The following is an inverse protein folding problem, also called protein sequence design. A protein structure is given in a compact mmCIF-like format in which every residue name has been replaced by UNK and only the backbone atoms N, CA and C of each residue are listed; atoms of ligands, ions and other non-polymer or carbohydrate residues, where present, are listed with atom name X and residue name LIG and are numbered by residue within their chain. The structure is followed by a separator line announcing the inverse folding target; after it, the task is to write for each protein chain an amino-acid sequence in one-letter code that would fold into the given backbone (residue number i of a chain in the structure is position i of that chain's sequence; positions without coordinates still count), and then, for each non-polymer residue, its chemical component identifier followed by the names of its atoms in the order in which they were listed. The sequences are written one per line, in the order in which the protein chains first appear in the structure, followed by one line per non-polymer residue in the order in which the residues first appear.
data_IF_573183445884
#
_entry.id   IF_573183445884
#
_cell.length_a   1.000
_cell.length_b   1.000
_cell.length_c   1.000
_cell.angle_alpha   90.00
_cell.angle_beta   90.00
_cell.angle_gamma   90.00
#
_symmetry.space_group_name_H-M   'P 1'
#
loop_
_entity.id
_entity.type
_entity.pdbx_description
1 polymer ?
#
# COMPACT_ATOMS: atom_id res chain seq x y z
N UNK A 1 15.20 -18.04 36.41
CA UNK A 1 13.77 -18.16 35.81
C UNK A 1 13.27 -17.57 35.07
N UNK A 2 14.24 -17.61 33.53
CA UNK A 2 13.44 -16.57 32.50
C UNK A 2 14.58 -17.03 31.82
N UNK A 3 14.49 -17.43 30.27
CA UNK A 3 14.63 -16.72 29.17
C UNK A 3 14.27 -16.28 27.73
N UNK A 4 13.62 -15.01 27.78
CA UNK A 4 12.49 -14.27 26.71
C UNK A 4 13.49 -15.35 25.03
N UNK A 5 12.69 -16.06 24.60
CA UNK A 5 12.72 -16.36 23.17
C UNK A 5 12.32 -15.98 21.92
N UNK A 6 13.23 -15.17 21.55
CA UNK A 6 12.82 -14.36 19.86
C UNK A 6 12.51 -15.29 18.68
N UNK A 7 11.41 -14.53 18.20
CA UNK A 7 10.49 -14.95 16.93
C UNK A 7 11.20 -15.33 15.78
N UNK A 8 11.76 -16.60 15.53
CA UNK A 8 12.79 -16.90 14.58
C UNK A 8 11.88 -17.21 13.45
N UNK A 9 11.53 -16.30 12.49
CA UNK A 9 11.20 -16.25 11.24
C UNK A 9 12.13 -16.94 9.83
N UNK A 10 12.11 -18.04 9.87
CA UNK A 10 13.20 -18.50 8.60
C UNK A 10 12.24 -18.81 7.98
N UNK A 11 12.86 -18.20 6.34
CA UNK A 11 13.23 -18.83 5.44
C UNK A 11 12.18 -19.81 4.16
N UNK A 12 11.30 -18.96 3.94
CA UNK A 12 10.22 -19.52 2.72
C UNK A 12 10.55 -19.35 1.40
N UNK A 13 11.88 -20.15 0.72
CA UNK A 13 11.99 -19.61 -0.53
C UNK A 13 11.13 -20.56 -1.63
N UNK A 14 10.10 -20.08 -2.47
CA UNK A 14 8.90 -20.78 -2.92
C UNK A 14 9.30 -20.54 -4.58
N UNK A 15 9.45 -21.99 -5.01
CA UNK A 15 9.54 -22.22 -6.74
C UNK A 15 8.51 -21.58 -7.39
N UNK A 16 8.78 -20.91 -8.74
CA UNK A 16 7.79 -20.36 -9.66
C UNK A 16 7.02 -21.09 -10.05
N UNK A 17 5.85 -20.65 -10.55
CA UNK A 17 4.80 -21.88 -11.40
C UNK A 17 4.04 -20.52 -12.45
N UNK A 18 4.03 -20.67 -13.44
CA UNK A 18 3.62 -19.60 -14.25
C UNK A 18 2.43 -19.98 -14.51
N UNK A 19 1.02 -19.08 -14.13
CA UNK A 19 0.21 -18.90 -14.56
C UNK A 19 -0.54 -17.30 -15.27
N UNK A 20 -1.21 -17.49 -16.11
CA UNK A 20 -1.35 -16.45 -17.37
C UNK A 20 -1.91 -15.52 -16.35
N UNK A 21 -1.35 -14.19 -16.67
CA UNK A 21 -1.45 -12.77 -16.06
C UNK A 21 -2.62 -12.21 -17.24
N UNK A 22 -4.00 -12.61 -16.40
CA UNK A 22 -5.24 -11.27 -17.26
C UNK A 22 -4.84 -10.16 -16.34
N UNK A 23 -4.04 -9.42 -17.27
CA UNK A 23 -4.02 -7.92 -17.15
C UNK A 23 -4.93 -6.90 -17.45
N UNK A 24 -5.64 -7.21 -16.17
CA UNK A 24 -6.66 -5.86 -15.73
C UNK A 24 -5.99 -4.62 -16.17
N UNK A 25 -6.20 -3.85 -16.93
CA UNK A 25 -5.69 -2.68 -17.35
C UNK A 25 -6.39 -1.65 -16.08
N UNK A 26 -5.18 -2.23 -15.21
CA UNK A 26 -5.09 -1.09 -14.11
C UNK A 26 -5.04 0.52 -14.03
N UNK A 27 -5.42 1.25 -14.89
CA UNK A 27 -5.02 2.47 -15.31
C UNK A 27 -6.15 3.55 -14.56
N UNK A 28 -7.90 3.31 -14.57
CA UNK A 28 -8.63 4.04 -13.71
C UNK A 28 -9.63 3.40 -12.93
N UNK A 29 -9.07 2.87 -12.13
CA UNK A 29 -10.27 2.45 -11.25
C UNK A 29 -10.24 3.67 -10.26
N UNK A 30 -11.86 3.10 -9.19
CA UNK A 30 -12.12 4.25 -8.02
C UNK A 30 -10.83 4.34 -6.94
N UNK A 31 -10.33 3.12 -6.82
CA UNK A 31 -9.14 2.64 -5.77
C UNK A 31 -7.69 3.74 -6.47
N UNK A 32 -7.52 3.68 -7.74
CA UNK A 32 -6.60 4.10 -8.17
C UNK A 32 -6.73 5.89 -8.26
N UNK A 33 -7.90 6.20 -8.70
CA UNK A 33 -8.28 7.41 -8.41
C UNK A 33 -8.16 8.50 -6.27
N UNK A 34 -8.55 7.17 -5.84
CA UNK A 34 -8.62 7.17 -4.67
C UNK A 34 -6.73 7.81 -3.67
N UNK A 35 -5.80 6.60 -4.45
CA UNK A 35 -4.87 6.55 -4.18
C UNK A 35 -3.83 8.19 -4.58
N UNK A 36 -4.48 8.56 -5.60
CA UNK A 36 -3.90 9.93 -6.81
C UNK A 36 -4.46 10.93 -5.83
N UNK A 37 -5.44 10.93 -5.22
CA UNK A 37 -5.70 12.06 -4.15
C UNK A 37 -4.70 11.55 -3.10
N UNK A 38 -5.00 10.36 -2.44
CA UNK A 38 -3.97 10.95 -0.75
C UNK A 38 -2.54 11.36 -1.55
N UNK A 39 -2.35 10.46 -1.96
CA UNK A 39 -0.21 11.50 -2.54
C UNK A 39 -0.94 12.81 -2.74
N UNK A 40 -1.82 13.31 -3.44
CA UNK A 40 -1.90 14.85 -4.14
C UNK A 40 -2.56 16.12 -3.04
N UNK A 41 -2.97 14.84 -2.14
CA UNK A 41 -3.50 15.50 -0.61
C UNK A 41 -2.33 15.95 0.33
N UNK A 42 -1.67 14.66 0.93
CA UNK A 42 -0.55 14.87 1.41
C UNK A 42 0.65 16.26 0.92
N UNK A 43 0.96 16.52 -0.54
CA UNK A 43 1.92 16.92 -0.74
C UNK A 43 1.41 18.48 -0.69
N UNK A 44 -0.29 18.87 -0.83
CA UNK A 44 -0.77 20.02 -1.20
C UNK A 44 -0.69 20.33 1.08
N UNK A 45 -0.60 19.65 1.83
CA UNK A 45 -0.92 20.06 3.33
C UNK A 45 1.15 19.98 3.67
N UNK A 46 1.87 19.37 3.06
CA UNK A 46 3.05 19.55 3.49
C UNK A 46 3.73 20.97 2.49
N UNK A 47 3.10 21.52 1.46
CA UNK A 47 3.52 22.37 0.53
C UNK A 47 4.50 22.15 -0.53
N UNK A 48 4.80 20.65 -0.53
CA UNK A 48 5.46 19.81 -2.02
C UNK A 48 4.49 20.24 -3.39
N UNK A 49 5.67 20.66 -4.37
CA UNK A 49 5.60 20.37 -5.27
C UNK A 49 6.13 18.99 -6.00
N UNK A 50 5.71 18.32 -7.29
CA UNK A 50 6.48 17.46 -7.94
C UNK A 50 8.09 17.42 -7.84
N UNK A 51 8.04 18.92 -8.18
CA UNK A 51 10.02 19.19 -8.25
C UNK A 51 10.63 19.00 -6.85
N UNK A 52 10.03 19.54 -6.35
CA UNK A 52 10.98 19.37 -4.88
C UNK A 52 10.59 18.27 -4.42
N UNK A 53 9.89 18.18 -4.71
CA UNK A 53 9.60 15.76 -4.17
C UNK A 53 10.53 15.13 -4.78
N UNK A 54 10.52 15.16 -6.26
CA UNK A 54 11.83 14.50 -6.88
C UNK A 54 13.05 14.67 -5.98
N UNK A 55 13.67 15.83 -6.23
CA UNK A 55 14.56 16.71 -5.52
C UNK A 55 14.24 15.52 -4.28
N UNK A 56 13.58 15.42 -3.26
CA UNK A 56 14.06 15.27 -1.95
C UNK A 56 14.08 13.58 -2.22
N UNK A 57 13.37 12.90 -2.65
CA UNK A 57 13.74 11.25 -3.18
C UNK A 57 15.03 11.26 -3.67
N UNK A 58 15.25 11.92 -4.92
CA UNK A 58 16.86 11.96 -5.34
C UNK A 58 17.91 11.96 -4.17
N UNK A 59 17.78 12.56 -3.32
CA UNK A 59 18.90 13.15 -2.08
C UNK A 59 18.37 11.93 -1.04
N UNK A 60 17.18 11.23 -0.89
CA UNK A 60 17.44 9.94 -0.54
C UNK A 60 17.93 8.59 -1.19
N UNK A 61 18.44 8.97 -2.13
CA UNK A 61 19.01 8.02 -3.49
C UNK A 61 17.58 6.68 -3.57
N UNK A 62 16.49 7.89 -3.72
CA UNK A 62 15.78 6.80 -4.57
C UNK A 62 15.43 7.72 -5.98
N UNK A 63 16.21 7.42 -7.52
CA UNK A 63 15.97 7.99 -8.52
C UNK A 63 14.82 7.97 -8.91
N UNK A 64 13.99 9.44 -9.07
CA UNK A 64 12.62 9.64 -9.71
C UNK A 64 12.69 11.28 -10.17
N UNK A 65 12.35 11.17 -11.61
CA UNK A 65 11.98 12.28 -12.14
C UNK A 65 10.89 13.10 -11.87
N UNK A 66 11.07 14.95 -11.99
CA UNK A 66 9.47 15.33 -11.77
C UNK A 66 8.40 14.69 -12.65
N UNK A 67 8.61 14.26 -13.97
CA UNK A 67 7.80 14.21 -14.49
C UNK A 67 6.94 12.15 -14.38
N UNK A 68 8.11 11.73 -14.03
CA UNK A 68 7.67 10.06 -13.24
C UNK A 68 7.17 10.36 -11.52
N UNK A 69 7.38 11.12 -11.03
CA UNK A 69 6.98 11.07 -9.80
C UNK A 69 5.60 12.05 -10.12
N UNK A 70 4.85 13.17 -11.14
CA UNK A 70 3.76 13.31 -11.33
C UNK A 70 3.05 12.35 -11.90
N UNK A 71 3.72 11.42 -13.19
CA UNK A 71 2.63 10.72 -13.79
C UNK A 71 2.29 9.50 -12.89
N UNK A 72 3.19 8.95 -11.80
CA UNK A 72 2.38 7.95 -11.09
C UNK A 72 1.54 9.02 -9.67
N UNK A 73 1.85 9.67 -9.85
CA UNK A 73 0.44 10.33 -8.55
C UNK A 73 -0.41 10.41 -9.48
N UNK A 74 -0.52 10.89 -10.35
CA UNK A 74 -1.50 11.27 -11.20
C UNK A 74 -2.68 10.17 -11.75
N UNK A 75 -2.26 9.06 -11.88
CA UNK A 75 -2.31 8.19 -12.26
C UNK A 75 -2.92 7.02 -10.84
N UNK A 76 -2.11 7.60 -9.56
CA UNK A 76 -2.53 6.64 -8.86
C UNK A 76 -2.16 4.58 -8.66
N UNK A 77 -1.60 4.69 -9.59
CA UNK A 77 -1.22 3.28 -9.68
C UNK A 77 0.08 3.11 -9.30
N UNK A 78 0.99 3.04 -8.53
CA UNK A 78 2.03 3.55 -7.73
C UNK A 78 1.95 2.13 -6.67
N UNK A 79 3.62 2.05 -6.12
CA UNK A 79 3.77 0.91 -5.44
C UNK A 79 3.15 1.24 -3.85
N UNK A 80 3.03 0.56 -2.79
CA UNK A 80 3.19 1.43 -1.38
C UNK A 80 4.69 1.62 -1.04
N UNK A 81 5.56 0.77 -1.86
CA UNK A 81 7.28 1.05 -1.23
C UNK A 81 7.40 3.07 -1.46
N UNK A 82 6.75 3.36 -2.85
CA UNK A 82 7.00 4.85 -3.15
C UNK A 82 5.80 5.60 -2.29
N UNK A 83 5.05 5.32 -1.80
CA UNK A 83 3.98 6.20 -0.67
C UNK A 83 4.80 6.18 0.14
N UNK A 84 5.37 5.19 0.72
CA UNK A 84 6.53 5.22 1.83
C UNK A 84 7.64 6.02 1.64
N UNK A 85 8.30 6.40 0.53
CA UNK A 85 9.37 6.86 0.16
C UNK A 85 8.95 8.51 0.37
N UNK A 86 7.70 8.86 -0.73
CA UNK A 86 6.70 10.59 -0.41
C UNK A 86 6.79 10.13 0.94
N UNK A 87 6.01 9.56 2.26
CA UNK A 87 6.19 10.20 3.46
C UNK A 87 7.49 10.82 4.42
N UNK A 88 8.48 9.96 4.37
CA UNK A 88 9.55 10.03 4.55
C UNK A 88 9.90 11.53 3.61
N UNK A 89 10.26 11.53 2.10
CA UNK A 89 10.60 12.43 1.84
C UNK A 89 9.93 13.95 1.55
N UNK A 90 8.32 13.70 2.16
CA UNK A 90 8.47 15.33 2.98
C UNK A 90 8.48 15.34 4.36
N UNK A 91 8.54 14.87 5.03
CA UNK A 91 8.80 14.76 6.46
C UNK A 91 7.50 14.32 7.20
N UNK A 92 6.31 13.50 6.17
CA UNK A 92 5.00 13.22 7.00
C UNK A 92 5.22 12.46 7.82
N UNK A 93 4.29 12.32 8.97
CA UNK A 93 4.14 11.35 10.00
C UNK A 93 3.26 10.28 9.52
N UNK A 94 3.73 9.22 9.96
CA UNK A 94 2.91 7.58 10.08
C UNK A 94 1.88 7.41 10.91
N UNK A 95 1.51 5.92 10.64
CA UNK A 95 0.66 5.38 11.73
C UNK A 95 2.26 4.72 13.18
N UNK A 96 2.07 4.97 14.03
CA UNK A 96 3.09 5.01 15.03
C UNK A 96 3.54 3.53 14.52
N UNK A 97 2.71 2.42 14.88
CA UNK A 97 2.62 0.99 14.97
C UNK A 97 4.03 0.99 13.38
N UNK A 98 3.79 1.59 12.76
CA UNK A 98 4.87 1.31 11.44
C UNK A 98 6.42 2.19 11.58
N UNK A 99 6.80 2.76 12.80
CA UNK A 99 7.85 3.49 13.20
C UNK A 99 9.15 2.51 13.36
N UNK A 100 8.90 1.69 13.48
CA UNK A 100 10.33 0.52 13.88
C UNK A 100 10.57 0.15 12.59
N UNK A 101 9.44 -0.24 11.31
CA UNK A 101 9.74 -0.61 10.38
C UNK A 101 10.13 0.19 9.20
N UNK A 102 9.50 1.56 9.04
CA UNK A 102 10.30 2.82 8.69
C UNK A 102 11.64 3.57 8.96
N UNK A 103 11.52 3.28 10.50
CA UNK A 103 13.03 3.74 10.78
C UNK A 103 13.95 2.83 10.70
N UNK A 104 14.12 1.55 9.94
CA UNK A 104 14.65 0.44 9.66
C UNK A 104 15.82 0.39 8.36
N UNK A 105 16.73 -0.22 8.78
CA UNK A 105 17.89 -0.16 7.67
C UNK A 105 17.52 -1.26 6.38
N UNK A 106 16.19 -1.70 6.35
CA UNK A 106 15.64 -2.46 5.58
C UNK A 106 15.68 -1.97 4.12
N UNK A 107 15.48 -2.54 3.28
CA UNK A 107 15.01 -1.92 2.00
C UNK A 107 13.48 -1.89 1.41
N UNK A 108 12.97 -0.87 1.02
CA UNK A 108 11.52 -0.45 1.05
C UNK A 108 10.68 -1.51 0.65
N UNK A 109 10.63 -2.57 -0.01
CA UNK A 109 9.86 -3.74 0.02
C UNK A 109 9.63 -4.38 1.08
N UNK A 110 11.08 -4.66 1.29
CA UNK A 110 10.90 -5.39 3.19
C UNK A 110 10.17 -4.62 4.08
N UNK A 111 10.05 -3.23 4.60
CA UNK A 111 9.48 -2.38 5.51
C UNK A 111 8.11 -2.43 4.63
N UNK A 112 7.38 -2.55 3.19
CA UNK A 112 6.53 -2.80 3.05
C UNK A 112 5.60 -4.10 3.46
N UNK A 113 6.28 -4.80 2.76
CA UNK A 113 5.87 -6.09 3.39
C UNK A 113 5.75 -6.14 5.21
N UNK A 114 6.35 -6.08 6.30
CA UNK A 114 6.67 -5.82 7.58
C UNK A 114 5.07 -5.19 7.91
N UNK A 115 4.93 -3.79 7.30
CA UNK A 115 3.72 -3.01 7.36
C UNK A 115 2.38 -3.72 7.18
N UNK A 116 2.31 -4.58 5.95
CA UNK A 116 1.25 -5.28 5.80
C UNK A 116 1.13 -6.14 6.73
N UNK A 117 1.81 -7.15 6.70
CA UNK A 117 1.86 -7.93 8.01
C UNK A 117 1.68 -7.80 9.35
N UNK A 118 2.17 -6.70 9.89
CA UNK A 118 1.77 -6.27 10.70
C UNK A 118 0.12 -6.07 10.78
N UNK A 119 -0.15 -5.57 10.01
CA UNK A 119 -1.91 -5.08 10.39
C UNK A 119 -2.89 -5.69 9.82
N UNK A 120 -2.46 -6.88 8.88
CA UNK A 120 -3.13 -8.13 9.41
C UNK A 120 -3.00 -9.00 10.98
N UNK A 121 -1.75 -8.89 11.33
CA UNK A 121 -1.69 -9.86 12.43
C UNK A 121 -2.88 -8.52 13.59
N UNK A 122 -2.48 -6.81 13.50
CA UNK A 122 -3.13 -6.70 14.43
C UNK A 122 -4.41 -6.78 14.23
N UNK A 123 -5.01 -7.19 12.91
CA UNK A 123 -6.24 -7.43 13.00
C UNK A 123 -6.75 -8.95 13.04
N UNK A 124 -6.54 -9.91 13.30
CA UNK A 124 -6.22 -11.38 13.58
C UNK A 124 -6.58 -11.72 12.13
N UNK A 125 -6.86 -11.34 11.14
CA UNK A 125 -6.37 -11.78 9.68
C UNK A 125 -5.26 -12.73 8.84
N UNK A 126 -5.44 -13.39 7.85
CA UNK A 126 -4.97 -14.04 7.33
C UNK A 126 -5.49 -14.12 5.96
N UNK A 127 -4.55 -14.27 5.00
CA UNK A 127 -3.84 -14.50 3.47
C UNK A 127 -5.87 -14.71 2.95
N UNK A 128 -6.46 -16.37 3.51
CA UNK A 128 -7.86 -16.70 3.06
C UNK A 128 -8.90 -15.50 3.94
N UNK A 129 -8.90 -15.33 5.21
CA UNK A 129 -9.34 -14.22 5.75
C UNK A 129 -9.94 -13.01 4.78
N UNK A 130 -8.71 -12.19 4.54
CA UNK A 130 -8.58 -10.90 3.70
C UNK A 130 -9.46 -11.26 2.63
N UNK A 131 -9.17 -12.41 1.74
CA UNK A 131 -9.39 -12.90 0.49
C UNK A 131 -11.17 -12.57 0.83
N UNK A 132 -11.41 -13.70 1.51
CA UNK A 132 -13.16 -13.57 1.87
C UNK A 132 -13.91 -12.29 1.79
N UNK A 133 -13.23 -11.53 2.89
CA UNK A 133 -13.58 -10.03 3.26
C UNK A 133 -13.33 -8.99 1.93
N UNK A 134 -12.27 -9.60 1.15
CA UNK A 134 -12.49 -8.25 0.16
C UNK A 134 -13.56 -9.21 -1.43
N UNK A 135 -13.56 -10.37 -1.06
CA UNK A 135 -14.80 -11.00 -2.19
C UNK A 135 -15.92 -10.31 -1.68
N UNK A 136 -16.45 -10.10 -0.09
CA UNK A 136 -17.68 -9.22 0.64
C UNK A 136 -17.93 -8.08 0.03
N UNK A 137 -16.73 -7.50 -0.05
CA UNK A 137 -16.76 -6.06 -0.66
C UNK A 137 -16.58 -5.77 -2.23
N UNK A 138 -16.90 -6.84 -2.94
CA UNK A 138 -16.35 -6.53 -4.56
C UNK A 138 -15.16 -6.47 -4.95
N UNK A 139 -14.02 -7.08 -4.16
CA UNK A 139 -12.56 -6.91 -4.61
C UNK A 139 -12.75 -8.45 -5.10
N UNK A 140 -12.39 -8.53 -6.08
CA UNK A 140 -11.68 -10.10 -6.52
C UNK A 140 -10.21 -10.45 -5.80
N UNK A 141 -10.10 -11.36 -5.65
CA UNK A 141 -8.65 -11.15 -4.78
C UNK A 141 -8.38 -13.04 -4.67
N UNK A 142 -7.06 -13.62 -4.99
CA UNK A 142 -6.90 -14.78 -4.80
C UNK A 142 -5.61 -15.28 -3.76
N UNK A 143 -5.99 -15.58 -2.52
CA UNK A 143 -4.58 -15.71 -1.08
C UNK A 143 -3.29 -16.19 -1.09
N UNK A 144 -3.08 -17.21 -2.36
CA UNK A 144 -2.10 -17.24 -3.54
C UNK A 144 -1.45 -15.95 -3.81
N UNK A 145 -2.01 -14.87 -4.66
CA UNK A 145 -1.71 -14.07 -5.32
C UNK A 145 -1.35 -12.91 -4.04
N UNK A 146 -1.97 -12.80 -3.27
CA UNK A 146 -1.78 -12.05 -1.92
C UNK A 146 -0.96 -12.44 -1.46
N UNK A 147 -0.27 -13.58 -0.78
CA UNK A 147 0.72 -13.91 -0.25
C UNK A 147 1.76 -13.86 -0.97
N UNK A 148 1.91 -13.92 -2.18
CA UNK A 148 3.23 -13.91 -3.63
C UNK A 148 3.56 -12.11 -3.41
N UNK A 149 2.45 -11.53 -3.79
CA UNK A 149 2.74 -10.40 -3.86
C UNK A 149 3.17 -9.46 -2.37
N UNK A 150 2.72 -9.46 -1.10
CA UNK A 150 2.48 -9.00 -0.18
C UNK A 150 4.14 -9.65 0.11
N UNK A 151 4.64 -10.74 0.31
CA UNK A 151 5.97 -11.49 0.66
C UNK A 151 7.13 -11.05 0.01
N UNK A 152 6.95 -10.58 -1.89
CA UNK A 152 7.67 -9.94 -2.45
C UNK A 152 8.33 -8.04 -1.76
N UNK A 153 7.03 -7.65 -1.28
CA UNK A 153 6.86 -6.36 -1.14
C UNK A 153 6.60 -5.55 -2.32
N UNK A 154 6.12 -6.07 -3.53
CA UNK A 154 5.81 -5.10 -4.56
C UNK A 154 4.04 -5.29 -4.97
N UNK A 155 3.77 -4.64 -4.33
CA UNK A 155 2.01 -4.51 -4.49
C UNK A 155 1.56 -3.09 -4.29
N UNK A 156 0.90 -2.30 -4.97
CA UNK A 156 0.27 -1.20 -5.16
C UNK A 156 -0.06 -0.46 -3.17
N UNK A 157 0.07 0.56 -3.71
CA UNK A 157 -0.92 1.50 -3.05
C UNK A 157 -2.28 1.27 -2.36
N UNK A 158 -2.87 1.07 -3.53
CA UNK A 158 -4.30 0.82 -3.59
C UNK A 158 -4.83 -0.65 -2.85
N UNK A 159 -3.75 -1.53 -2.25
CA UNK A 159 -3.76 -2.65 -1.62
C UNK A 159 -3.95 -2.44 -0.40
N UNK A 160 -3.10 -1.07 0.16
CA UNK A 160 -3.59 -0.76 1.75
C UNK A 160 -4.30 -0.15 1.63
N UNK A 161 -5.10 0.74 0.55
CA UNK A 161 -6.50 1.25 0.73
C UNK A 161 -7.50 0.01 1.17
N UNK A 162 -7.26 -1.17 0.08
CA UNK A 162 -8.42 -1.71 0.28
C UNK A 162 -8.38 -2.53 2.00
N UNK A 163 -7.29 -2.57 1.99
CA UNK A 163 -6.77 -3.46 3.41
C UNK A 163 -7.76 -2.50 4.70
N UNK A 164 -8.12 -0.98 4.47
CA UNK A 164 -8.09 -0.54 5.80
C UNK A 164 -9.54 -0.66 5.36
N UNK A 165 -10.30 -0.59 4.50
CA UNK A 165 -11.97 -1.09 4.22
C UNK A 165 -12.21 -2.20 5.28
N UNK A 166 -11.34 -3.18 4.98
CA UNK A 166 -11.73 -4.42 5.67
C UNK A 166 -11.06 -4.60 6.89
N UNK A 167 -10.16 -3.92 7.18
CA UNK A 167 -9.66 -3.91 8.74
C UNK A 167 -9.08 -2.64 8.75
N UNK A 168 -9.65 -1.93 9.89
CA UNK A 168 -9.20 -0.44 10.17
C UNK A 168 -7.93 -0.15 10.32
N UNK A 169 -7.03 0.71 9.97
CA UNK A 169 -5.71 1.07 10.06
C UNK A 169 -5.69 2.02 10.84
N UNK A 170 -4.81 1.82 12.27
CA UNK A 170 -5.01 3.44 12.67
C UNK A 170 -4.20 4.34 12.82
N UNK A 171 -4.73 5.71 12.17
CA UNK A 171 -3.56 6.80 11.73
C UNK A 171 -3.66 6.84 10.34
N UNK A 172 -4.26 5.50 9.73
CA UNK A 172 -4.37 5.88 7.95
C UNK A 172 -5.47 7.07 7.55
N UNK A 173 -6.16 7.39 8.49
CA UNK A 173 -6.95 8.43 8.31
C UNK A 173 -6.35 10.15 8.16
N UNK A 174 -4.97 10.22 8.28
CA UNK A 174 -4.19 11.35 8.11
C UNK A 174 -4.08 11.70 6.72
N UNK A 175 -4.12 10.27 6.21
CA UNK A 175 -3.90 10.61 4.11
C UNK A 175 -5.20 10.45 3.84
N UNK A 176 -6.44 9.63 4.40
CA UNK A 176 -7.46 9.14 3.36
C UNK A 176 -8.94 9.35 4.28
N UNK A 177 -9.82 9.84 3.42
CA UNK A 177 -10.85 9.84 4.75
C UNK A 177 -11.53 8.62 4.76
N UNK A 178 -11.99 7.82 5.93
CA UNK A 178 -12.72 7.02 6.23
C UNK A 178 -13.78 6.62 5.21
N UNK A 179 -14.82 7.61 5.19
CA UNK A 179 -15.73 7.72 3.95
C UNK A 179 -15.98 7.51 2.97
N UNK A 180 -14.40 8.23 2.34
CA UNK A 180 -14.32 7.34 0.76
C UNK A 180 -13.72 6.16 0.20
N UNK A 181 -12.92 5.52 1.50
CA UNK A 181 -12.25 4.58 1.31
C UNK A 181 -13.94 3.14 1.44
N UNK A 182 -14.76 3.96 1.92
CA UNK A 182 -16.09 3.13 2.41
C UNK A 182 -16.88 2.95 0.94
N UNK A 183 -16.80 4.17 0.20
CA UNK A 183 -17.58 4.21 -0.80
C UNK A 183 -17.17 4.03 -1.95
N UNK A 184 -15.66 3.85 -2.35
CA UNK A 184 -15.06 3.40 -3.27
C UNK A 184 -15.52 1.68 -3.81
N UNK A 185 -15.82 0.94 -3.36
CA UNK A 185 -16.27 -0.48 -3.67
C UNK A 185 -17.56 -0.01 -4.73
N UNK A 186 -18.53 0.65 -4.29
CA UNK A 186 -19.74 0.56 -4.41
C UNK A 186 -19.26 1.58 -6.16
N UNK A 187 -18.26 2.16 -6.44
CA UNK A 187 -17.69 3.20 -7.91
C UNK A 187 -17.16 2.11 -8.87
N UNK A 188 -16.50 0.86 -8.21
CA UNK A 188 -15.52 0.19 -8.77
C UNK A 188 -16.41 -1.03 -9.51
N UNK A 189 -17.46 -1.20 -8.86
CA UNK A 189 -18.48 -2.40 -9.22
C UNK A 189 -19.51 -1.14 -10.96
N UNK A 190 -19.63 -2.10 -11.87
CA UNK A 190 -20.78 -1.41 -12.89
C UNK A 190 -21.86 -1.67 -12.02
N UNK A 191 -22.37 0.11 -11.94
CA UNK A 191 -24.01 0.04 -11.67
C UNK A 191 -24.50 0.04 -12.72
N UNK A 192 -25.26 -0.85 -13.66
CA UNK A 192 -25.95 -1.18 -14.56
C UNK A 192 -26.44 0.67 -14.87
N UNK A 193 -25.80 0.92 -16.52
CA UNK A 193 -26.11 2.48 -16.67
C UNK A 193 -27.80 2.21 -16.97
N UNK A 194 -28.88 2.15 -16.04
CA UNK A 194 -30.35 1.99 -16.63
C UNK A 194 -30.97 0.81 -16.93
#
# INVERSE_FOLDING_TARGET
MSPTSPLRWEFYFFKSSLTTKIAVSHVDTAWTRLASRTARGLLARKGFNYDALAASLTGMGVQESFRGAESKIQRGAYRFTFFLQVLQAVDAEYPQQWTTFVESRESWEVIATHIFLEELKNSGLDYKKLARRFAKCGIASDPNVLESQISSGDFQFTLILQLSLVAPIAGIERFVDRRDVERTPSESGDAPRR
#
